data_IF_405419936694
#
_entry.id   IF_405419936694
#
_cell.length_a   1.000
_cell.length_b   1.000
_cell.length_c   1.000
_cell.angle_alpha   90.00
_cell.angle_beta   90.00
_cell.angle_gamma   90.00
#
_symmetry.space_group_name_H-M   'P 1'
#
loop_
_entity.id
_entity.type
_entity.pdbx_description
1 polymer ?
#
# COMPACT_ATOMS: atom_id res chain seq x y z
N UNK A 1 -10.99 -11.36 36.69
CA UNK A 1 -10.44 -10.64 35.38
C UNK A 1 -9.33 -9.61 36.17
N UNK A 2 -7.51 -10.25 36.39
CA UNK A 2 -6.95 -9.64 36.96
C UNK A 2 -6.53 -8.17 36.63
N UNK A 3 -7.48 -6.90 36.71
CA UNK A 3 -6.43 -5.71 36.06
C UNK A 3 -5.63 -5.14 36.26
N UNK A 4 -4.63 -5.73 36.60
CA UNK A 4 -2.78 -5.05 36.94
C UNK A 4 -1.81 -5.78 36.28
N UNK A 5 -1.98 -5.58 35.16
CA UNK A 5 -1.22 -5.64 34.57
C UNK A 5 -0.57 -3.96 33.78
N UNK A 6 0.90 -4.24 34.04
CA UNK A 6 1.84 -3.28 33.60
C UNK A 6 1.80 -2.76 32.11
N UNK A 7 2.15 -1.32 31.10
CA UNK A 7 1.84 -0.88 30.04
C UNK A 7 2.84 -1.96 29.05
N UNK A 8 3.56 -2.10 29.56
CA UNK A 8 5.02 -3.23 28.78
C UNK A 8 4.15 -4.37 28.91
N UNK A 9 3.48 -5.36 29.72
CA UNK A 9 2.83 -6.04 29.52
C UNK A 9 1.62 -5.99 28.54
N UNK A 10 1.06 -5.21 28.52
CA UNK A 10 -0.10 -5.30 27.62
C UNK A 10 0.46 -5.03 26.21
N UNK A 11 1.81 -3.97 25.95
CA UNK A 11 2.13 -4.42 24.90
C UNK A 11 2.84 -5.67 24.43
N UNK A 12 3.59 -6.21 25.15
CA UNK A 12 3.78 -7.34 24.67
C UNK A 12 2.78 -8.68 24.38
N UNK A 13 1.55 -8.53 25.11
CA UNK A 13 0.48 -9.62 25.13
C UNK A 13 -0.37 -9.10 23.14
N UNK A 14 -0.28 -7.81 22.79
CA UNK A 14 -0.59 -7.48 21.99
C UNK A 14 0.32 -7.98 20.52
N UNK A 15 1.73 -7.73 21.24
CA UNK A 15 2.63 -8.25 20.18
C UNK A 15 3.23 -9.78 20.31
N UNK A 16 2.62 -10.69 20.80
CA UNK A 16 2.22 -12.21 21.25
C UNK A 16 1.18 -12.37 20.39
N UNK A 17 -0.05 -11.47 20.35
CA UNK A 17 -1.17 -11.70 19.08
C UNK A 17 -1.18 -11.83 18.21
N UNK A 18 -0.15 -10.57 17.66
CA UNK A 18 -0.10 -10.13 16.10
C UNK A 18 0.97 -11.04 15.71
N UNK A 19 2.08 -11.59 16.21
CA UNK A 19 2.69 -13.00 15.72
C UNK A 19 2.61 -13.72 15.61
N UNK A 20 1.37 -14.77 16.36
CA UNK A 20 0.25 -15.49 16.23
C UNK A 20 -0.64 -15.26 14.95
N UNK A 21 -1.05 -14.61 15.04
CA UNK A 21 -1.76 -13.86 13.85
C UNK A 21 -1.25 -14.16 12.66
N UNK A 22 0.31 -13.64 12.67
CA UNK A 22 1.09 -13.81 11.49
C UNK A 22 1.58 -14.90 11.02
N UNK A 23 1.55 -15.94 11.82
CA UNK A 23 1.99 -17.51 11.69
C UNK A 23 3.40 -17.82 12.41
N UNK A 24 3.70 -16.80 13.48
CA UNK A 24 4.93 -17.11 14.20
C UNK A 24 4.27 -17.93 15.60
N UNK A 25 4.92 -18.59 15.82
CA UNK A 25 4.35 -19.45 17.54
C UNK A 25 6.10 -18.77 18.41
N UNK A 26 5.07 -18.06 19.40
CA UNK A 26 5.54 -17.30 20.59
C UNK A 26 5.94 -18.62 21.45
N UNK A 27 6.99 -18.52 21.84
CA UNK A 27 7.87 -19.32 22.59
C UNK A 27 8.48 -18.76 24.15
N UNK A 28 8.91 -19.22 25.52
CA UNK A 28 9.80 -18.82 26.46
C UNK A 28 11.03 -19.26 26.17
N UNK A 29 11.98 -18.90 26.47
CA UNK A 29 13.42 -19.73 26.12
C UNK A 29 13.83 -20.47 27.00
N UNK A 30 12.88 -20.71 28.53
CA UNK A 30 13.18 -22.21 29.52
C UNK A 30 12.46 -23.67 28.80
N UNK A 31 11.50 -23.44 27.81
CA UNK A 31 11.30 -24.21 26.51
C UNK A 31 10.91 -24.01 25.22
N UNK A 32 12.12 -24.63 24.44
CA UNK A 32 11.96 -23.96 23.04
C UNK A 32 11.77 -25.32 22.29
N UNK A 33 10.69 -25.46 21.75
CA UNK A 33 10.42 -26.36 20.75
C UNK A 33 10.46 -26.24 19.68
N UNK A 34 11.80 -26.62 18.78
CA UNK A 34 12.05 -26.33 17.55
C UNK A 34 11.40 -27.33 16.31
N UNK A 35 10.31 -27.50 16.56
CA UNK A 35 9.51 -28.75 15.85
C UNK A 35 8.19 -28.06 16.21
N UNK A 36 7.81 -26.90 16.80
CA UNK A 36 6.50 -26.30 16.52
C UNK A 36 5.99 -25.82 15.44
N UNK A 37 6.83 -24.86 14.95
CA UNK A 37 6.80 -23.96 13.63
C UNK A 37 8.10 -23.85 12.84
N UNK A 38 8.14 -24.04 11.65
CA UNK A 38 8.91 -23.23 10.95
C UNK A 38 9.81 -21.83 11.55
N UNK A 39 8.27 -20.86 12.14
CA UNK A 39 8.50 -19.64 12.13
C UNK A 39 8.77 -19.81 13.55
N UNK A 40 9.76 -19.56 14.56
CA UNK A 40 9.36 -19.40 16.47
C UNK A 40 10.42 -17.74 16.63
N UNK A 41 8.94 -17.09 17.50
CA UNK A 41 9.70 -16.29 18.19
C UNK A 41 9.70 -16.46 19.86
N UNK A 42 11.23 -16.49 19.83
CA UNK A 42 11.71 -16.76 21.45
C UNK A 42 11.75 -15.29 22.38
N UNK A 43 10.95 -15.35 23.43
CA UNK A 43 11.03 -14.47 24.53
C UNK A 43 12.16 -13.91 25.32
N UNK A 44 12.76 -12.78 25.82
CA UNK A 44 14.01 -12.64 26.42
C UNK A 44 15.28 -13.53 26.25
N UNK A 45 15.88 -13.87 24.74
CA UNK A 45 16.75 -14.48 24.44
C UNK A 45 17.92 -13.26 25.11
N UNK A 46 18.67 -14.28 25.05
CA UNK A 46 20.42 -13.06 25.50
C UNK A 46 20.83 -13.19 23.94
N UNK A 47 21.86 -11.83 24.40
CA UNK A 47 22.40 -11.50 23.13
C UNK A 47 23.72 -10.93 23.75
N UNK A 48 24.76 -10.72 22.95
CA UNK A 48 26.16 -10.01 23.82
C UNK A 48 25.87 -8.38 24.05
N UNK A 49 24.90 -7.80 23.77
CA UNK A 49 24.39 -6.77 24.11
C UNK A 49 23.48 -6.47 24.94
N UNK A 50 22.99 -7.51 25.47
CA UNK A 50 21.77 -7.62 26.67
C UNK A 50 20.84 -8.59 26.08
N UNK A 51 19.80 -8.78 27.00
CA UNK A 51 18.31 -10.00 26.46
C UNK A 51 17.48 -8.65 25.20
N UNK A 52 17.33 -9.47 24.76
CA UNK A 52 16.24 -9.18 23.41
C UNK A 52 15.39 -9.25 23.99
N UNK A 53 13.83 -8.71 23.68
CA UNK A 53 12.56 -8.70 24.04
C UNK A 53 12.01 -10.06 23.33
N UNK A 54 12.29 -10.33 21.94
CA UNK A 54 12.35 -11.38 20.72
C UNK A 54 13.44 -11.72 19.64
N UNK A 55 13.79 -12.72 19.76
CA UNK A 55 14.68 -13.86 18.54
C UNK A 55 13.78 -14.05 18.06
N UNK A 56 13.93 -13.52 16.64
CA UNK A 56 13.03 -14.33 15.64
C UNK A 56 13.46 -15.61 14.61
N UNK A 57 13.39 -16.85 14.66
CA UNK A 57 13.79 -17.70 14.44
C UNK A 57 13.02 -18.32 13.19
N UNK A 58 13.49 -18.64 11.78
CA UNK A 58 13.20 -18.80 10.80
C UNK A 58 13.88 -20.40 9.93
N UNK A 59 13.53 -21.21 10.28
CA UNK A 59 13.76 -23.18 9.90
C UNK A 59 14.83 -23.10 11.09
N UNK A 60 14.88 -23.00 11.90
CA UNK A 60 15.72 -22.96 13.33
C UNK A 60 17.34 -21.70 12.93
N UNK A 61 16.92 -20.91 12.22
CA UNK A 61 18.41 -20.09 12.07
C UNK A 61 17.57 -18.77 12.83
N UNK A 62 18.26 -18.22 13.40
CA UNK A 62 17.96 -16.61 13.74
C UNK A 62 18.11 -15.38 12.85
N UNK A 63 16.73 -15.12 12.53
CA UNK A 63 17.06 -14.01 11.06
C UNK A 63 16.62 -12.26 11.93
N UNK A 64 15.56 -12.46 12.93
CA UNK A 64 15.64 -10.99 13.05
C UNK A 64 15.50 -11.22 14.76
N UNK A 65 14.91 -9.79 14.89
CA UNK A 65 14.68 -9.21 16.59
C UNK A 65 13.35 -8.26 16.71
N UNK A 66 13.08 -8.39 17.91
CA UNK A 66 11.75 -7.48 17.94
C UNK A 66 11.92 -6.63 19.47
N UNK A 67 12.38 -5.52 19.15
CA UNK A 67 12.44 -4.66 20.58
C UNK A 67 10.71 -4.35 20.95
N UNK A 68 9.99 -4.83 22.04
CA UNK A 68 8.97 -3.83 23.12
C UNK A 68 9.41 -2.72 23.75
N UNK A 69 8.07 -1.75 23.50
CA UNK A 69 8.40 -0.35 23.75
C UNK A 69 7.28 -0.34 25.09
N UNK A 70 6.95 0.38 25.57
CA UNK A 70 5.81 0.78 26.43
C UNK A 70 5.01 1.87 25.33
N UNK A 71 3.96 1.93 25.68
CA UNK A 71 2.73 2.63 24.56
C UNK A 71 3.01 3.78 24.65
N UNK A 72 3.35 4.87 25.84
CA UNK A 72 3.85 5.96 26.00
C UNK A 72 4.73 6.52 25.20
N UNK A 73 5.77 5.40 24.82
CA UNK A 73 7.09 6.04 24.25
C UNK A 73 7.11 5.79 22.60
N UNK A 74 5.76 5.71 21.84
CA UNK A 74 5.37 5.49 20.32
C UNK A 74 6.16 6.91 20.08
N UNK A 75 5.94 8.13 20.53
CA UNK A 75 6.50 9.33 19.95
C UNK A 75 8.16 9.24 19.80
N UNK A 76 9.26 8.24 20.55
CA UNK A 76 10.07 8.25 20.48
C UNK A 76 10.93 7.25 19.74
N UNK A 77 9.80 6.05 18.71
CA UNK A 77 10.04 5.24 17.74
C UNK A 77 11.53 5.80 16.92
N UNK A 78 11.03 6.59 16.33
CA UNK A 78 12.12 7.42 15.22
C UNK A 78 13.18 8.07 15.62
N UNK A 79 13.62 7.83 17.37
CA UNK A 79 15.12 8.26 17.79
C UNK A 79 15.94 7.54 18.23
N UNK A 80 15.26 6.31 17.97
CA UNK A 80 15.97 4.92 18.36
C UNK A 80 16.80 4.05 17.65
N UNK A 81 16.78 4.25 16.46
CA UNK A 81 17.53 3.69 14.92
C UNK A 81 18.67 3.68 15.58
N UNK A 82 19.40 4.31 16.08
CA UNK A 82 20.87 3.64 17.00
C UNK A 82 21.51 2.40 17.79
N UNK A 83 19.98 2.89 18.93
CA UNK A 83 20.51 1.21 19.48
C UNK A 83 19.13 0.06 18.75
N UNK A 84 18.84 0.47 17.77
CA UNK A 84 17.97 -0.93 17.25
C UNK A 84 18.93 -1.63 15.87
N UNK A 85 20.47 -0.54 15.47
CA UNK A 85 21.21 -1.23 14.61
C UNK A 85 22.32 -1.98 15.60
N UNK A 86 22.85 -1.42 17.20
CA UNK A 86 23.75 -2.34 17.71
C UNK A 86 22.88 -4.16 17.83
N UNK A 87 21.38 -4.11 18.40
CA UNK A 87 21.41 -5.50 17.64
C UNK A 87 20.99 -6.28 16.71
N UNK A 88 21.01 -5.41 15.26
CA UNK A 88 21.38 -5.92 14.06
C UNK A 88 22.53 -6.64 13.86
N UNK A 89 23.50 -5.64 14.41
CA UNK A 89 24.94 -6.53 14.67
C UNK A 89 25.29 -7.55 15.53
N UNK A 90 24.22 -7.42 16.40
CA UNK A 90 24.26 -8.05 17.50
C UNK A 90 25.07 -10.00 17.60
N UNK A 91 25.75 -10.42 17.92
CA UNK A 91 25.67 -12.15 17.91
C UNK A 91 24.99 -12.68 19.36
N UNK A 92 23.64 -13.79 19.33
CA UNK A 92 23.53 -14.67 20.02
C UNK A 92 24.08 -15.20 20.96
N UNK A 93 24.08 -15.19 22.32
CA UNK A 93 25.30 -15.39 22.75
C UNK A 93 25.72 -17.25 23.08
N UNK A 94 24.85 -18.01 22.33
CA UNK A 94 24.85 -19.58 22.55
C UNK A 94 24.72 -19.36 20.78
N UNK A 95 24.65 -19.03 20.25
CA UNK A 95 24.62 -19.23 18.48
C UNK A 95 25.77 -18.13 17.69
N UNK A 96 26.63 -18.82 17.02
CA UNK A 96 27.57 -18.33 16.35
C UNK A 96 26.66 -17.75 15.11
N UNK A 97 26.14 -16.79 15.25
CA UNK A 97 25.14 -16.54 13.82
C UNK A 97 25.76 -15.18 13.18
N UNK A 98 25.15 -15.27 11.80
CA UNK A 98 25.41 -13.83 11.28
C UNK A 98 24.90 -12.56 11.34
N UNK A 99 25.22 -11.53 11.28
CA UNK A 99 23.98 -10.60 11.79
C UNK A 99 22.45 -10.85 11.71
N UNK A 100 21.87 -9.69 12.45
CA UNK A 100 20.45 -10.35 12.39
C UNK A 100 19.66 -9.13 11.10
N UNK A 101 19.40 -9.53 10.34
CA UNK A 101 18.83 -8.29 9.56
C UNK A 101 17.41 -7.57 9.66
N UNK A 102 16.86 -8.19 10.32
CA UNK A 102 15.46 -7.95 10.71
C UNK A 102 15.53 -7.62 11.43
N UNK A 103 14.94 -6.42 11.74
CA UNK A 103 14.63 -5.66 13.28
C UNK A 103 13.13 -4.88 13.44
N UNK A 104 12.70 -5.29 14.59
CA UNK A 104 11.27 -4.35 14.85
C UNK A 104 11.44 -4.00 15.69
N UNK A 105 10.66 -2.64 15.99
CA UNK A 105 10.15 -1.76 17.20
C UNK A 105 8.73 -1.50 17.32
N UNK A 106 8.32 -2.21 18.34
CA UNK A 106 6.91 -2.27 18.61
C UNK A 106 6.38 -2.23 19.86
N UNK A 107 5.53 -0.74 20.23
CA UNK A 107 4.50 -0.83 21.29
C UNK A 107 3.48 -1.88 21.10
N UNK A 108 3.12 -2.86 20.67
CA UNK A 108 1.95 -3.47 19.67
C UNK A 108 0.83 -2.50 19.29
N UNK A 109 0.86 -1.48 19.61
CA UNK A 109 0.00 -0.65 18.77
C UNK A 109 0.88 -0.28 17.40
N UNK A 110 1.74 0.73 17.58
CA UNK A 110 2.67 1.06 16.24
C UNK A 110 3.50 -0.25 16.31
N UNK A 111 3.85 -0.43 15.06
CA UNK A 111 4.85 -1.50 14.36
C UNK A 111 6.09 -0.93 13.61
N UNK A 112 7.08 -0.81 13.82
CA UNK A 112 7.88 -0.23 13.06
C UNK A 112 9.02 -1.52 12.05
N UNK A 113 9.44 -1.43 11.32
CA UNK A 113 10.38 -2.59 10.56
C UNK A 113 11.72 -1.69 10.02
N UNK A 114 12.91 -2.57 10.35
CA UNK A 114 14.07 -2.48 9.35
C UNK A 114 14.64 -3.47 8.73
N UNK A 115 14.63 -3.51 7.20
CA UNK A 115 15.75 -4.33 6.41
C UNK A 115 17.46 -4.01 6.73
N UNK A 116 18.27 -4.40 7.30
CA UNK A 116 19.57 -3.66 7.36
C UNK A 116 19.76 -4.57 6.13
N UNK A 117 19.85 -4.86 5.32
CA UNK A 117 20.41 -5.41 4.18
C UNK A 117 20.09 -4.16 2.87
N UNK A 118 18.87 -3.40 3.15
CA UNK A 118 18.46 -2.38 1.92
C UNK A 118 20.32 -1.81 1.68
N UNK A 119 20.26 -1.20 1.04
CA UNK A 119 21.51 -0.28 0.54
C UNK A 119 21.39 0.95 1.66
N UNK A 120 20.46 1.91 1.81
CA UNK A 120 20.29 2.58 2.77
C UNK A 120 19.03 2.07 3.60
N UNK A 121 19.36 1.41 4.60
CA UNK A 121 18.10 0.89 5.84
C UNK A 121 17.53 1.90 6.43
N UNK A 122 15.84 1.79 6.36
CA UNK A 122 15.51 2.82 6.77
C UNK A 122 14.57 2.48 7.35
N UNK A 123 13.86 2.49 8.83
CA UNK A 123 12.66 2.32 9.62
C UNK A 123 11.43 3.17 9.08
N UNK A 124 10.67 1.91 8.75
CA UNK A 124 9.22 2.18 8.18
C UNK A 124 8.26 1.64 8.76
N UNK A 125 6.88 2.49 9.31
CA UNK A 125 5.69 1.63 10.06
C UNK A 125 5.50 0.57 9.19
N UNK A 126 4.92 -0.74 9.27
CA UNK A 126 4.24 -1.17 9.06
C UNK A 126 2.90 -1.76 9.73
N UNK A 127 1.85 -2.68 9.31
CA UNK A 127 0.61 -2.74 10.06
C UNK A 127 0.72 -3.80 11.01
N UNK A 128 1.28 -4.91 10.62
CA UNK A 128 1.83 -6.01 11.71
C UNK A 128 2.78 -6.70 11.21
N UNK A 129 3.62 -7.93 12.11
CA UNK A 129 4.70 -8.80 11.53
C UNK A 129 4.37 -9.27 9.94
N UNK A 130 5.73 -9.31 9.39
CA UNK A 130 6.17 -10.42 8.54
C UNK A 130 5.83 -12.08 8.38
N UNK A 131 5.47 -12.64 7.63
CA UNK A 131 5.39 -13.81 8.11
C UNK A 131 6.67 -14.75 7.83
N UNK A 132 7.18 -16.09 8.64
CA UNK A 132 8.57 -16.36 8.18
C UNK A 132 8.72 -16.90 6.99
N UNK A 133 7.47 -17.17 6.31
CA UNK A 133 8.28 -17.70 4.92
C UNK A 133 8.75 -16.47 4.20
N UNK A 134 8.64 -14.83 4.61
CA UNK A 134 9.14 -14.36 3.44
C UNK A 134 10.13 -13.99 4.01
N UNK A 135 10.45 -14.10 5.12
CA UNK A 135 12.21 -13.69 5.65
C UNK A 135 12.78 -15.18 5.04
N UNK A 136 12.37 -16.02 4.92
CA UNK A 136 13.17 -17.26 4.12
C UNK A 136 13.16 -16.45 2.90
N UNK A 137 12.51 -16.47 1.90
CA UNK A 137 12.67 -15.70 0.60
C UNK A 137 13.37 -14.23 0.85
N UNK A 138 12.89 -14.06 1.34
CA UNK A 138 13.98 -12.54 1.39
C UNK A 138 15.50 -12.94 1.26
N UNK A 139 15.99 -13.84 2.76
CA UNK A 139 17.52 -14.51 2.74
C UNK A 139 17.81 -14.80 1.83
N UNK A 140 17.41 -15.34 0.90
CA UNK A 140 17.97 -16.20 -0.12
C UNK A 140 17.77 -14.99 -1.54
N UNK A 141 17.45 -13.61 -1.48
CA UNK A 141 17.23 -12.77 -2.84
C UNK A 141 17.93 -11.75 -2.20
N UNK A 142 18.44 -10.58 -3.27
CA UNK A 142 18.32 -9.34 -3.21
C UNK A 142 17.46 -8.45 -2.51
N UNK A 143 17.91 -7.54 -1.54
CA UNK A 143 16.30 -6.49 -1.25
C UNK A 143 16.05 -6.08 -2.49
N UNK A 144 14.49 -5.60 -2.61
CA UNK A 144 14.05 -4.86 -3.44
C UNK A 144 14.46 -4.17 -3.49
N UNK A 145 14.96 -3.21 -2.35
CA UNK A 145 15.37 -1.79 -2.41
C UNK A 145 17.05 -1.65 -3.35
N UNK A 146 17.70 -2.93 -3.55
CA UNK A 146 19.04 -3.01 -4.19
C UNK A 146 18.30 -3.11 -5.67
N UNK A 147 17.47 -4.35 -5.72
CA UNK A 147 17.05 -4.48 -7.27
C UNK A 147 16.48 -3.07 -8.00
N UNK A 148 16.00 -2.41 -7.40
CA UNK A 148 15.18 -1.24 -8.31
C UNK A 148 16.19 -0.32 -8.72
N UNK A 149 17.73 -0.14 -7.58
CA UNK A 149 19.17 0.57 -8.57
C UNK A 149 19.73 -0.44 -9.98
N UNK A 150 19.29 -1.57 -9.80
CA UNK A 150 19.64 -2.07 -10.74
C UNK A 150 19.11 -2.20 -12.15
N UNK A 151 17.64 -1.34 -12.24
CA UNK A 151 16.44 -1.54 -13.60
C UNK A 151 17.32 -0.52 -14.51
N UNK A 152 17.29 -0.97 -15.70
CA UNK A 152 18.43 -0.73 -16.57
C UNK A 152 17.53 0.42 -17.11
N UNK A 153 18.22 1.49 -18.30
CA UNK A 153 17.42 2.24 -19.15
C UNK A 153 16.14 2.05 -19.62
N UNK A 154 15.57 2.68 -19.49
CA UNK A 154 13.93 2.99 -20.19
C UNK A 154 14.39 3.23 -22.03
N UNK A 155 13.94 1.84 -22.45
CA UNK A 155 13.93 1.66 -23.98
C UNK A 155 11.92 2.87 -24.35
N UNK A 156 13.08 3.90 -24.96
CA UNK A 156 11.79 5.07 -25.41
C UNK A 156 10.87 4.86 -26.80
N UNK A 157 10.88 3.66 -27.32
CA UNK A 157 10.47 3.65 -28.47
C UNK A 157 9.15 3.25 -28.39
N UNK A 158 7.91 3.96 -28.77
CA UNK A 158 6.54 4.00 -29.06
C UNK A 158 6.19 4.80 -27.46
N UNK A 159 6.54 5.18 -26.95
CA UNK A 159 6.18 5.76 -25.69
C UNK A 159 6.49 7.39 -26.57
N UNK A 160 5.22 8.11 -25.83
CA UNK A 160 4.99 9.55 -25.51
C UNK A 160 6.40 10.11 -24.76
N UNK A 161 6.59 11.63 -24.70
CA UNK A 161 7.66 12.25 -23.94
C UNK A 161 6.78 11.62 -22.47
N UNK A 162 5.58 12.41 -22.37
CA UNK A 162 5.13 12.29 -20.97
C UNK A 162 5.03 11.49 -20.18
N UNK A 163 5.39 9.99 -21.11
CA UNK A 163 5.08 8.79 -20.71
C UNK A 163 6.38 8.65 -20.21
N UNK A 164 7.52 8.65 -21.28
CA UNK A 164 9.19 8.41 -20.63
C UNK A 164 9.11 9.85 -19.17
N UNK A 165 8.97 10.71 -19.51
CA UNK A 165 8.97 11.19 -17.70
C UNK A 165 8.67 10.53 -16.42
N UNK A 166 7.39 10.41 -17.41
CA UNK A 166 6.72 9.96 -15.49
C UNK A 166 6.88 8.04 -15.20
N UNK A 167 7.82 7.52 -16.26
CA UNK A 167 7.91 6.13 -15.67
C UNK A 167 9.50 6.39 -15.48
N UNK A 168 10.47 7.78 -16.18
CA UNK A 168 11.83 7.78 -15.75
C UNK A 168 11.89 8.12 -14.18
N UNK A 169 10.64 8.98 -13.69
CA UNK A 169 11.19 10.12 -12.63
C UNK A 169 10.46 9.08 -11.75
N UNK A 170 9.30 7.94 -11.70
CA UNK A 170 9.03 6.94 -11.12
C UNK A 170 10.05 5.93 -10.25
N UNK A 171 10.94 5.53 -11.54
CA UNK A 171 12.38 4.82 -11.12
C UNK A 171 13.15 5.70 -10.18
N UNK A 172 13.16 6.83 -10.87
CA UNK A 172 13.87 7.70 -9.73
C UNK A 172 13.76 7.79 -8.19
N UNK A 173 12.89 8.09 -8.09
CA UNK A 173 11.92 8.11 -6.99
C UNK A 173 12.16 6.92 -6.35
N UNK A 174 11.89 6.26 -6.61
CA UNK A 174 11.99 4.74 -5.98
C UNK A 174 13.25 4.23 -6.52
N UNK A 175 14.04 4.54 -6.57
CA UNK A 175 15.55 4.28 -6.53
C UNK A 175 16.03 5.36 -4.79
N UNK A 176 15.18 6.45 -4.82
CA UNK A 176 15.48 7.11 -3.87
C UNK A 176 15.05 6.84 -2.48
N UNK A 177 14.31 5.74 -1.78
CA UNK A 177 13.29 5.49 -1.18
C UNK A 177 12.40 6.43 -1.01
N UNK A 178 11.31 7.12 -2.01
CA UNK A 178 10.01 8.07 -1.62
C UNK A 178 9.03 6.47 -1.70
N UNK A 179 8.38 5.90 -0.56
CA UNK A 179 7.43 4.66 -1.19
C UNK A 179 6.17 5.28 -1.43
N UNK A 180 6.15 6.50 -1.74
CA UNK A 180 4.88 6.67 -2.49
C UNK A 180 5.27 8.19 -3.44
N UNK A 181 4.57 7.73 -4.88
CA UNK A 181 4.90 8.70 -5.34
C UNK A 181 3.72 8.91 -6.82
N UNK A 182 3.32 10.21 -6.86
CA UNK A 182 1.94 10.71 -7.63
C UNK A 182 2.39 11.04 -9.39
N UNK A 183 1.80 10.63 -9.80
CA UNK A 183 1.86 10.87 -11.55
C UNK A 183 0.54 11.47 -11.80
N UNK A 184 0.76 12.62 -11.91
CA UNK A 184 -0.22 13.64 -12.63
C UNK A 184 -0.13 13.46 -14.18
N UNK A 185 -1.16 13.19 -14.69
CA UNK A 185 -1.50 13.60 -16.16
C UNK A 185 -2.70 13.55 -16.78
N UNK A 186 -2.69 14.08 -17.66
CA UNK A 186 -4.40 14.78 -18.18
C UNK A 186 -4.56 13.35 -18.75
N UNK A 187 -6.10 13.26 -18.51
CA UNK A 187 -7.10 12.13 -19.18
C UNK A 187 -6.57 12.04 -20.60
N UNK A 188 -6.73 10.99 -21.31
CA UNK A 188 -6.10 10.76 -22.48
C UNK A 188 -4.58 10.42 -23.15
N UNK A 189 -3.43 11.01 -22.38
CA UNK A 189 -2.56 11.17 -22.24
C UNK A 189 -1.90 9.49 -22.11
N UNK A 190 -2.63 8.52 -22.03
CA UNK A 190 -1.98 7.12 -21.84
C UNK A 190 -1.73 6.90 -20.22
N UNK A 191 -1.97 7.19 -19.25
CA UNK A 191 -1.96 6.45 -17.59
C UNK A 191 -1.90 5.13 -17.78
N UNK A 192 -2.79 4.67 -17.91
CA UNK A 192 -2.94 3.48 -18.04
C UNK A 192 -2.15 2.97 -18.46
N UNK A 193 -1.83 3.04 -19.83
CA UNK A 193 -0.45 2.22 -20.68
C UNK A 193 0.81 2.96 -20.02
N UNK A 194 1.00 3.94 -19.33
CA UNK A 194 2.03 4.23 -18.64
C UNK A 194 2.10 3.26 -17.45
N UNK A 195 1.18 3.48 -16.64
CA UNK A 195 1.47 2.16 -15.07
C UNK A 195 2.01 0.60 -15.64
N UNK A 196 1.30 0.19 -16.95
CA UNK A 196 1.32 -1.06 -17.40
C UNK A 196 3.16 -1.48 -17.95
N UNK A 197 3.21 -0.44 -18.67
CA UNK A 197 4.75 -0.27 -19.04
C UNK A 197 5.59 -0.19 -17.47
N UNK A 198 5.09 0.39 -16.44
CA UNK A 198 6.31 0.49 -15.13
C UNK A 198 6.25 -0.76 -14.76
N UNK A 199 4.75 -1.39 -14.39
CA UNK A 199 4.43 -2.76 -13.90
C UNK A 199 5.55 -3.79 -14.35
N UNK A 200 5.15 -3.96 -15.99
CA UNK A 200 6.08 -4.60 -16.39
C UNK A 200 7.23 -4.60 -16.13
N UNK A 201 8.33 -3.37 -16.02
CA UNK A 201 9.47 -3.06 -15.37
C UNK A 201 10.12 -3.58 -14.19
N UNK A 202 8.95 -3.29 -13.08
CA UNK A 202 9.11 -4.19 -11.83
C UNK A 202 9.33 -5.56 -11.55
N UNK A 203 8.20 -5.91 -12.85
CA UNK A 203 8.08 -7.08 -12.56
C UNK A 203 9.37 -8.37 -13.08
N UNK A 204 9.96 -7.91 -14.53
CA UNK A 204 10.91 -7.93 -15.18
C UNK A 204 12.16 -8.04 -14.64
N UNK A 205 12.58 -6.82 -14.22
CA UNK A 205 14.16 -6.26 -13.55
C UNK A 205 14.06 -6.21 -12.40
N UNK A 206 12.95 -6.15 -11.54
CA UNK A 206 13.20 -6.02 -9.92
C UNK A 206 12.71 -6.50 -9.68
N UNK A 207 12.58 -8.50 -10.35
CA UNK A 207 11.75 -9.44 -9.74
C UNK A 207 10.48 -9.26 -8.82
N UNK A 208 9.57 -8.71 -9.31
CA UNK A 208 8.72 -7.68 -7.93
C UNK A 208 7.59 -8.85 -8.22
N UNK A 209 6.68 -9.55 -6.84
CA UNK A 209 6.38 -10.54 -7.14
C UNK A 209 5.15 -10.54 -6.94
N UNK A 210 4.40 -9.41 -6.74
CA UNK A 210 2.89 -9.17 -7.11
C UNK A 210 2.82 -7.49 -6.82
N UNK A 211 1.76 -7.08 -7.53
CA UNK A 211 1.58 -6.07 -8.12
C UNK A 211 -0.15 -5.99 -7.90
N UNK A 212 -0.85 -4.68 -7.15
CA UNK A 212 -2.10 -4.52 -7.09
C UNK A 212 -2.84 -3.35 -7.94
N UNK A 213 -3.39 -3.89 -8.67
CA UNK A 213 -4.21 -2.44 -9.66
C UNK A 213 -5.41 -2.13 -9.40
N UNK A 214 -5.80 -0.91 -8.24
CA UNK A 214 -6.82 -0.30 -7.76
C UNK A 214 -7.44 0.67 -8.67
N UNK A 215 -8.52 0.30 -8.98
CA UNK A 215 -9.86 1.27 -9.91
C UNK A 215 -10.89 1.80 -8.76
N UNK A 216 -11.53 2.51 -9.42
CA UNK A 216 -13.06 2.97 -8.60
C UNK A 216 -14.01 2.22 -8.45
N UNK A 217 -14.38 1.24 -10.19
CA UNK A 217 -15.65 0.63 -10.52
C UNK A 217 -15.06 -0.74 -11.54
N UNK A 218 -16.28 -1.60 -11.64
CA UNK A 218 -15.97 -2.56 -12.08
C UNK A 218 -15.29 -2.85 -13.41
N UNK A 219 -16.46 -1.67 -14.00
CA UNK A 219 -16.00 -1.07 -15.57
C UNK A 219 -14.55 -0.65 -15.54
N UNK A 220 -13.86 -0.02 -14.81
CA UNK A 220 -12.48 0.82 -14.75
C UNK A 220 -11.37 -0.26 -14.92
N UNK A 221 -11.89 -1.51 -14.02
CA UNK A 221 -11.24 -2.90 -13.86
C UNK A 221 -11.56 -3.72 -14.93
N UNK A 222 -12.49 -4.07 -15.47
CA UNK A 222 -12.60 -4.62 -16.82
C UNK A 222 -11.63 -3.72 -18.53
N UNK A 223 -12.07 -2.29 -18.21
CA UNK A 223 -10.45 -1.64 -19.21
C UNK A 223 -9.57 -2.15 -18.73
N UNK A 224 -9.37 -1.67 -17.37
CA UNK A 224 -7.61 -1.97 -17.16
C UNK A 224 -7.44 -3.51 -17.25
N UNK A 225 -8.31 -4.36 -17.41
CA UNK A 225 -7.72 -5.84 -17.58
C UNK A 225 -7.41 -5.76 -19.08
N UNK A 226 -8.25 -5.26 -20.03
CA UNK A 226 -7.91 -5.89 -21.61
C UNK A 226 -7.03 -5.03 -22.16
N UNK A 227 -6.45 -3.63 -21.19
CA UNK A 227 -5.02 -3.04 -21.43
C UNK A 227 -3.82 -4.07 -21.54
N UNK A 228 -3.87 -4.32 -19.98
CA UNK A 228 -2.79 -5.81 -20.16
C UNK A 228 -3.33 -6.28 -20.99
N UNK A 229 -3.98 -7.00 -21.37
CA UNK A 229 -4.41 -7.96 -22.66
C UNK A 229 -3.66 -7.58 -23.70
N UNK A 230 -4.07 -6.23 -24.18
CA UNK A 230 -3.57 -5.56 -25.20
C UNK A 230 -1.51 -5.42 -25.29
N UNK A 231 -1.42 -4.84 -23.91
CA UNK A 231 0.21 -4.45 -23.91
C UNK A 231 1.05 -5.45 -24.52
N UNK A 232 1.68 -4.79 -25.60
CA UNK A 232 3.25 -5.82 -25.61
C UNK A 232 4.33 -5.14 -25.25
N UNK A 233 5.43 -5.46 -24.48
CA UNK A 233 6.25 -4.63 -24.19
C UNK A 233 7.54 -3.84 -25.39
N UNK A 234 8.09 -3.25 -25.08
CA UNK A 234 9.19 -2.78 -26.40
C UNK A 234 10.37 -4.06 -26.45
N UNK A 235 10.85 -4.41 -25.51
CA UNK A 235 11.48 -5.85 -25.47
C UNK A 235 11.23 -6.84 -25.65
N UNK A 236 10.00 -7.83 -25.80
CA UNK A 236 9.49 -8.94 -25.49
C UNK A 236 8.70 -8.61 -27.05
N UNK A 237 8.09 -9.68 -27.43
CA UNK A 237 7.35 -10.14 -29.07
C UNK A 237 5.90 -10.41 -28.53
N UNK A 238 5.92 -10.94 -27.17
CA UNK A 238 4.65 -11.68 -26.26
C UNK A 238 3.46 -10.43 -25.79
N UNK A 239 2.67 -10.45 -25.53
CA UNK A 239 1.55 -9.78 -24.99
C UNK A 239 2.27 -10.12 -23.08
N UNK A 240 1.56 -8.97 -22.65
CA UNK A 240 1.52 -8.61 -20.81
C UNK A 240 1.28 -9.91 -20.31
N UNK A 241 -0.34 -10.72 -20.93
CA UNK A 241 -0.87 -11.73 -20.03
C UNK A 241 -0.31 -12.96 -20.76
N UNK A 242 0.97 -13.42 -21.65
CA UNK A 242 1.84 -14.34 -22.27
C UNK A 242 3.04 -14.67 -21.25
N UNK A 243 3.41 -13.08 -20.64
CA UNK A 243 4.35 -13.21 -19.62
C UNK A 243 4.31 -13.65 -18.17
N UNK A 244 3.10 -12.62 -17.72
CA UNK A 244 2.68 -12.49 -16.50
C UNK A 244 1.35 -12.96 -16.24
N UNK A 245 0.64 -13.35 -15.44
CA UNK A 245 -0.98 -13.94 -14.75
C UNK A 245 -1.27 -12.67 -14.56
N UNK A 246 -2.29 -12.06 -15.18
CA UNK A 246 -3.40 -11.11 -14.46
C UNK A 246 -4.51 -11.96 -14.19
N UNK A 247 -4.87 -11.21 -12.61
CA UNK A 247 -5.77 -11.11 -12.37
C UNK A 247 -7.46 -10.66 -11.96
N UNK A 248 -8.44 -10.18 -12.45
CA UNK A 248 -9.70 -9.66 -11.78
C UNK A 248 -10.20 -10.22 -10.51
N UNK A 249 -10.38 -9.34 -9.32
CA UNK A 249 -10.50 -9.85 -8.15
C UNK A 249 -12.25 -10.03 -7.93
N UNK A 250 -12.96 -11.16 -8.41
CA UNK A 250 -14.56 -11.25 -8.49
C UNK A 250 -15.04 -11.88 -7.04
N UNK A 251 -14.07 -12.48 -6.27
CA UNK A 251 -14.11 -12.96 -5.42
C UNK A 251 -12.78 -12.90 -3.71
N UNK A 252 -13.13 -13.62 -2.88
CA UNK A 252 -11.45 -13.59 -1.78
C UNK A 252 -10.89 -14.10 -2.34
N UNK A 253 -10.83 -14.55 -3.21
CA UNK A 253 -9.37 -15.75 -3.76
C UNK A 253 -8.46 -15.07 -4.77
N UNK A 254 -7.53 -14.98 -4.20
CA UNK A 254 -6.41 -14.11 -4.60
C UNK A 254 -5.33 -15.54 -5.13
N UNK A 255 -5.27 -15.54 -6.34
CA UNK A 255 -4.19 -16.93 -6.99
C UNK A 255 -2.65 -16.90 -6.27
N UNK A 256 -2.00 -17.57 -6.15
CA UNK A 256 -0.48 -17.44 -5.91
C UNK A 256 0.03 -17.16 -7.21
N UNK A 257 -0.24 -17.53 -8.22
CA UNK A 257 0.64 -17.76 -9.28
C UNK A 257 0.34 -16.04 -10.32
N UNK A 258 -0.53 -15.64 -10.08
CA UNK A 258 -0.89 -13.88 -10.72
C UNK A 258 0.00 -13.08 -9.80
N UNK A 259 0.64 -12.50 -10.46
CA UNK A 259 1.61 -11.40 -10.44
C UNK A 259 1.17 -10.18 -10.63
N UNK A 260 -0.04 -9.85 -11.31
CA UNK A 260 -1.14 -8.70 -11.26
C UNK A 260 -2.61 -9.13 -11.00
N UNK A 261 -2.99 -8.14 -9.75
CA UNK A 261 -4.49 -8.14 -9.33
C UNK A 261 -4.66 -7.25 -9.43
N UNK A 262 -6.24 -7.56 -10.35
CA UNK A 262 -7.00 -6.05 -10.42
C UNK A 262 -7.79 -5.71 -9.88
N UNK A 263 -8.39 -5.12 -9.37
CA UNK A 263 -9.61 -4.84 -7.68
C UNK A 263 -9.85 -3.87 -7.31
N UNK A 264 -11.14 -3.73 -7.17
CA UNK A 264 -12.07 -2.53 -6.52
C UNK A 264 -11.49 -2.05 -5.18
N UNK A 265 -11.63 -0.88 -4.91
CA UNK A 265 -11.07 -0.60 -3.32
C UNK A 265 -11.89 -1.22 -2.46
N UNK A 266 -13.60 -1.19 -2.71
CA UNK A 266 -14.51 -1.76 -2.16
C UNK A 266 -14.03 -3.56 -1.78
N UNK A 267 -13.97 -3.86 -3.20
CA UNK A 267 -13.75 -5.26 -3.07
C UNK A 267 -12.46 -5.56 -2.28
N UNK A 268 -11.77 -4.87 -2.28
CA UNK A 268 -10.11 -5.50 -1.56
C UNK A 268 -10.63 -4.91 0.07
N UNK A 269 -11.51 -3.98 0.19
CA UNK A 269 -11.57 -3.71 1.82
C UNK A 269 -12.64 -5.22 2.20
N UNK A 270 -13.40 -5.58 1.39
CA UNK A 270 -14.26 -6.61 1.89
C UNK A 270 -13.71 -8.16 1.87
N UNK A 271 -12.49 -7.79 0.93
CA UNK A 271 -11.81 -9.17 0.93
C UNK A 271 -11.00 -9.16 2.29
N UNK A 272 -10.50 -7.36 2.58
CA UNK A 272 -9.56 -7.94 4.40
C UNK A 272 -10.56 -8.07 5.56
N UNK A 273 -11.87 -7.64 5.04
CA UNK A 273 -12.76 -7.97 6.35
C UNK A 273 -13.46 -9.60 6.29
N UNK A 274 -13.19 -9.96 5.31
CA UNK A 274 -13.52 -11.45 4.59
C UNK A 274 -14.54 -11.78 5.00
N UNK A 275 -15.58 -10.52 4.31
CA UNK A 275 -16.88 -10.18 4.06
C UNK A 275 -17.29 -10.46 2.32
N UNK A 276 -18.22 -11.53 2.04
CA UNK A 276 -18.42 -11.03 0.57
C UNK A 276 -19.41 -9.68 0.03
N UNK A 277 -18.77 -9.51 -0.81
CA UNK A 277 -18.99 -8.44 -1.86
C UNK A 277 -20.21 -8.55 -2.82
N UNK A 278 -21.62 -8.01 -3.31
CA UNK A 278 -22.08 -8.17 -4.54
C UNK A 278 -22.14 -7.49 -5.66
N UNK A 279 -21.64 -8.04 -6.13
CA UNK A 279 -20.63 -7.38 -7.82
C UNK A 279 -21.29 -5.43 -7.99
N UNK A 280 -23.12 -5.73 -7.98
CA UNK A 280 -23.30 -4.61 -7.97
C UNK A 280 -22.88 -3.54 -7.12
N UNK A 281 -22.30 -3.59 -5.84
CA UNK A 281 -22.02 -2.54 -5.27
C UNK A 281 -20.69 -1.81 -5.97
N UNK A 282 -19.88 -2.77 -6.74
CA UNK A 282 -18.81 -2.15 -7.64
C UNK A 282 -19.28 -1.14 -8.78
N UNK A 283 -20.45 -1.67 -8.97
CA UNK A 283 -20.88 -0.64 -10.50
C UNK A 283 -20.83 1.05 -10.64
N UNK A 284 -20.83 1.62 -8.89
CA UNK A 284 -20.95 2.73 -8.92
C UNK A 284 -19.20 3.39 -7.82
N UNK A 285 -19.60 4.88 -8.01
CA UNK A 285 -18.23 5.08 -7.30
C UNK A 285 -18.31 5.38 -6.01
N UNK A 286 -17.23 4.60 -5.20
CA UNK A 286 -17.83 5.24 -3.48
C UNK A 286 -17.68 6.43 -3.50
N UNK A 287 -16.95 7.27 -3.87
CA UNK A 287 -17.14 8.90 -3.14
C UNK A 287 -18.39 9.67 -3.89
N UNK A 288 -19.07 9.07 -4.62
CA UNK A 288 -20.79 9.24 -5.76
C UNK A 288 -21.32 8.66 -4.32
N UNK A 289 -21.51 8.12 -3.49
CA UNK A 289 -22.49 7.34 -2.30
C UNK A 289 -23.31 8.56 -1.65
N UNK A 290 -24.23 9.26 -1.55
CA UNK A 290 -24.74 10.41 -0.69
C UNK A 290 -24.93 10.00 1.05
N UNK A 291 -24.75 8.26 0.75
CA UNK A 291 -24.87 8.07 2.34
C UNK A 291 -23.65 6.80 2.54
N UNK A 292 -22.50 7.69 3.52
CA UNK A 292 -21.64 6.69 4.12
C UNK A 292 -21.76 6.52 5.84
N UNK A 293 -21.49 5.58 6.45
CA UNK A 293 -21.44 5.30 7.78
C UNK A 293 -20.62 6.69 8.73
N UNK A 294 -20.71 7.20 9.35
CA UNK A 294 -20.15 8.61 9.99
C UNK A 294 -18.64 8.16 10.34
N UNK A 295 -18.61 6.43 11.02
CA UNK A 295 -17.12 6.07 10.92
C UNK A 295 -16.95 4.48 10.19
N UNK A 296 -16.11 4.61 9.56
CA UNK A 296 -15.91 3.11 9.27
C UNK A 296 -14.97 2.22 10.10
N UNK A 297 -15.50 1.05 10.22
CA UNK A 297 -15.16 0.64 10.84
C UNK A 297 -13.72 0.05 10.33
N UNK A 298 -12.32 0.01 11.27
CA UNK A 298 -11.24 0.17 11.34
C UNK A 298 -10.51 -1.10 10.40
N UNK A 299 -9.92 -1.21 9.13
CA UNK A 299 -9.44 -2.85 8.64
C UNK A 299 -8.23 -3.12 9.86
N UNK A 300 -8.80 -4.87 9.83
CA UNK A 300 -8.24 -5.61 11.21
C UNK A 300 -7.32 -6.35 9.98
N UNK A 301 -6.16 -7.21 10.82
CA UNK A 301 -5.43 -8.11 10.18
C UNK A 301 -6.17 -9.15 9.49
N UNK A 302 -5.88 -9.47 8.13
CA UNK A 302 -6.59 -10.81 7.78
C UNK A 302 -5.63 -12.10 7.79
N UNK A 303 -5.46 -12.78 8.47
CA UNK A 303 -4.44 -14.00 8.29
C UNK A 303 -4.45 -14.93 6.85
N UNK A 304 -5.70 -14.54 6.11
CA UNK A 304 -5.28 -15.25 4.84
C UNK A 304 -4.82 -13.98 3.90
N UNK A 305 -4.79 -12.98 3.84
CA UNK A 305 -4.21 -12.00 3.06
C UNK A 305 -2.97 -11.06 3.89
N UNK A 306 -1.59 -11.65 3.93
CA UNK A 306 -0.41 -11.04 4.84
C UNK A 306 -0.28 -9.27 4.31
N UNK A 307 0.41 -8.83 4.98
CA UNK A 307 0.47 -7.19 4.73
C UNK A 307 1.62 -7.18 3.72
N UNK A 308 2.23 -8.66 3.27
CA UNK A 308 3.46 -8.36 2.03
C UNK A 308 2.87 -8.89 0.81
N UNK A 309 1.51 -9.17 0.64
CA UNK A 309 1.03 -9.86 -0.61
C UNK A 309 1.06 -9.14 -1.39
N UNK A 310 1.32 -8.21 -1.78
CA UNK A 310 1.94 -6.97 -2.62
C UNK A 310 2.79 -6.38 -2.17
N UNK A 311 4.02 -6.10 -3.35
CA UNK A 311 5.33 -4.95 -3.42
C UNK A 311 5.23 -3.94 -3.91
N UNK A 312 3.90 -3.45 -4.89
CA UNK A 312 3.44 -2.57 -5.60
C UNK A 312 1.98 -2.36 -5.51
N UNK A 313 1.22 -1.08 -5.02
CA UNK A 313 -0.18 -0.99 -4.84
C UNK A 313 0.15 0.42 -6.32
N UNK A 314 -1.13 0.15 -7.41
CA UNK A 314 -0.97 1.53 -8.34
C UNK A 314 -2.63 1.66 -7.96
N UNK A 315 -2.90 3.08 -8.10
CA UNK A 315 -4.16 3.36 -7.78
C UNK A 315 -4.62 4.20 -8.90
N UNK A 316 -5.05 3.66 -9.30
CA UNK A 316 -6.44 4.77 -10.66
C UNK A 316 -6.99 5.75 -10.52
N UNK A 317 -7.16 6.92 -10.39
CA UNK A 317 -7.68 8.35 -10.51
C UNK A 317 -7.65 8.22 -8.85
N UNK A 318 -6.45 8.75 -7.99
CA UNK A 318 -6.01 8.36 -6.60
C UNK A 318 -7.07 9.36 -5.79
N UNK A 319 -6.88 10.23 -6.80
CA UNK A 319 -7.84 11.64 -6.23
C UNK A 319 -9.55 11.34 -5.36
N UNK A 320 -10.15 9.98 -5.41
CA UNK A 320 -11.36 9.79 -5.24
C UNK A 320 -10.94 8.32 -4.30
N UNK A 321 -9.59 7.80 -4.43
CA UNK A 321 -9.61 6.76 -3.18
C UNK A 321 -9.23 6.56 -2.37
N UNK A 322 -8.54 7.69 -2.14
CA UNK A 322 -7.93 7.94 -0.87
C UNK A 322 -8.18 8.41 0.51
N UNK A 323 -9.36 8.45 0.59
CA UNK A 323 -10.40 9.29 1.35
C UNK A 323 -10.94 7.57 2.31
N UNK A 324 -11.15 8.63 4.03
CA UNK A 324 -11.00 8.08 4.93
C UNK A 324 -10.92 6.47 5.35
N UNK A 325 -11.67 5.99 4.73
CA UNK A 325 -12.04 4.16 5.10
C UNK A 325 -11.09 3.94 4.02
N UNK A 326 -10.40 4.16 2.75
CA UNK A 326 -9.89 3.64 1.55
C UNK A 326 -8.65 3.93 2.27
N UNK A 327 -8.44 4.99 2.83
CA UNK A 327 -6.47 5.44 3.33
C UNK A 327 -6.16 4.02 4.08
N UNK A 328 -7.09 3.38 5.12
CA UNK A 328 -6.51 2.16 6.44
C UNK A 328 -6.09 0.92 5.21
N UNK A 329 -7.44 0.63 4.32
CA UNK A 329 -6.81 -0.06 2.95
C UNK A 329 -5.55 -0.29 2.41
N UNK A 330 -5.16 0.88 2.18
CA UNK A 330 -3.79 1.27 1.12
C UNK A 330 -2.84 1.34 2.32
N UNK A 331 -2.92 1.53 3.74
CA UNK A 331 -2.08 1.60 4.51
C UNK A 331 -1.63 0.04 5.26
N UNK A 332 -2.80 -1.02 4.63
CA UNK A 332 -2.47 -2.27 5.14
C UNK A 332 -1.56 -3.07 4.56
N UNK A 333 -0.80 -2.59 3.50
CA UNK A 333 0.35 -3.57 2.93
C UNK A 333 1.17 -2.70 3.05
N UNK A 334 2.74 -4.07 2.69
CA UNK A 334 3.79 -3.09 3.05
C UNK A 334 4.69 -3.29 1.50
N UNK A 335 4.04 -1.80 0.61
CA UNK A 335 3.71 -1.71 -0.54
C UNK A 335 4.23 -0.22 -0.91
N UNK A 336 4.98 -0.02 -2.02
CA UNK A 336 5.23 0.48 -2.81
C UNK A 336 3.78 1.36 -3.24
N UNK A 337 3.46 2.81 -3.03
CA UNK A 337 1.91 3.45 -3.82
C UNK A 337 2.72 4.09 -4.93
N UNK A 338 1.61 3.83 -5.71
CA UNK A 338 1.82 5.17 -7.16
C UNK A 338 0.45 5.56 -7.33
N UNK A 339 -0.03 6.59 -7.26
CA UNK A 339 -1.41 7.12 -7.78
C UNK A 339 -1.08 8.12 -9.05
N UNK A 340 -2.26 7.68 -9.54
CA UNK A 340 -2.44 8.02 -11.12
C UNK A 340 -3.26 8.90 -11.11
N UNK A 341 -3.46 9.89 -11.17
CA UNK A 341 -5.06 10.99 -11.64
C UNK A 341 -4.50 12.06 -12.41
N UNK A 342 -5.54 12.59 -13.11
CA UNK A 342 -5.85 14.08 -13.66
C UNK A 342 -5.54 15.44 -12.91
N UNK A 343 -6.22 15.05 -12.38
CA UNK A 343 -6.95 16.25 -10.89
C UNK A 343 -6.39 15.98 -9.26
N UNK A 344 -5.29 16.20 -9.50
CA UNK A 344 -5.15 15.59 -7.68
C UNK A 344 -5.34 17.18 -6.87
N UNK A 345 -6.07 16.59 -5.60
CA UNK A 345 -6.27 17.62 -4.82
C UNK A 345 -5.45 17.91 -3.55
N UNK A 346 -5.41 19.25 -2.34
CA UNK A 346 -4.30 19.51 -1.76
C UNK A 346 -3.74 18.20 -0.94
N UNK A 347 -5.21 17.03 -0.51
CA UNK A 347 -5.30 15.38 0.43
C UNK A 347 -4.63 14.59 -0.65
N UNK A 348 -4.68 15.09 -1.81
CA UNK A 348 -3.64 13.68 -2.89
C UNK A 348 -2.37 14.01 -2.55
N UNK A 349 -1.98 15.56 -2.52
CA UNK A 349 -0.44 15.61 -2.45
C UNK A 349 -0.02 15.11 -1.23
N UNK A 350 -1.04 15.79 -0.37
CA UNK A 350 -0.65 15.29 1.55
C UNK A 350 -0.31 13.55 1.21
N UNK A 351 -1.29 13.07 1.05
CA UNK A 351 -1.02 11.13 1.04
C UNK A 351 0.27 11.16 0.52
N UNK A 352 0.40 11.48 -0.94
CA UNK A 352 1.91 11.03 -1.64
C UNK A 352 2.51 11.72 -0.80
N UNK A 353 3.07 12.51 0.06
CA UNK A 353 4.13 13.37 0.62
C UNK A 353 4.78 14.22 -0.41
N UNK A 354 3.75 14.80 -0.85
CA UNK A 354 4.06 15.98 -2.20
C UNK A 354 5.47 15.58 -3.01
N UNK A 355 5.37 13.97 -3.18
CA UNK A 355 6.01 13.47 -4.04
C UNK A 355 5.63 13.05 -5.56
N UNK A 356 5.21 14.42 -6.26
CA UNK A 356 5.15 14.32 -7.52
C UNK A 356 6.08 14.19 -8.70
N UNK A 357 5.59 12.98 -9.12
CA UNK A 357 6.87 12.58 -9.89
C UNK A 357 6.60 12.77 -11.48
N UNK A 358 5.59 13.34 -11.72
CA UNK A 358 5.23 14.04 -12.91
C UNK A 358 3.74 15.02 -12.98
N UNK A 359 3.92 15.96 -13.87
CA UNK A 359 3.25 16.48 -14.20
C UNK A 359 2.37 17.06 -15.49
N UNK A 360 2.09 16.63 -15.62
CA UNK A 360 1.79 16.60 -17.88
C UNK A 360 -0.23 17.38 -17.75
N UNK A 361 -0.35 18.60 -17.62
CA UNK A 361 -1.49 19.56 -17.85
C UNK A 361 -2.28 19.09 -18.93
N UNK A 362 -3.80 19.33 -19.22
CA UNK A 362 -4.24 19.39 -20.42
C UNK A 362 -3.74 20.35 -21.25
N UNK A 363 -3.38 21.52 -21.12
CA UNK A 363 -3.13 22.78 -21.98
C UNK A 363 -1.51 22.05 -22.12
N UNK A 364 -0.93 20.91 -21.77
CA UNK A 364 0.55 20.48 -22.07
C UNK A 364 -0.26 19.41 -23.44
N UNK A 365 -1.14 18.65 -22.96
CA UNK A 365 -1.26 17.10 -24.18
C UNK A 365 -1.98 18.08 -25.07
N UNK A 366 -2.55 19.35 -25.51
CA UNK A 366 -2.98 19.35 -26.60
C UNK A 366 -2.08 20.62 -27.13
N UNK A 367 -1.11 21.58 -26.54
CA UNK A 367 0.36 21.83 -26.92
C UNK A 367 1.07 20.51 -27.76
N UNK A 368 1.14 19.75 -27.24
CA UNK A 368 1.92 18.45 -28.18
C UNK A 368 1.00 17.88 -29.08
N UNK A 369 -0.37 17.87 -29.06
CA UNK A 369 -1.00 16.90 -30.29
C UNK A 369 -1.56 15.95 -29.59
N UNK A 370 -1.47 15.87 -28.27
CA UNK A 370 -1.80 14.28 -27.60
C UNK A 370 -3.27 14.39 -27.16
N UNK A 371 -3.89 15.21 -26.89
CA UNK A 371 -5.28 15.77 -26.90
C UNK A 371 -6.00 16.66 -27.78
N UNK A 372 -7.58 16.78 -27.86
CA UNK A 372 -7.74 18.13 -28.90
C UNK A 372 -8.16 18.44 -27.77
N UNK A 373 -8.16 19.97 -27.85
CA UNK A 373 -9.15 21.11 -27.08
C UNK A 373 -10.38 21.50 -27.07
N UNK A 374 -10.80 21.95 -26.35
CA UNK A 374 -12.20 21.91 -26.17
C UNK A 374 -12.65 23.59 -25.83
N UNK A 375 -14.05 24.04 -26.52
CA UNK A 375 -14.47 25.36 -26.53
C UNK A 375 -15.70 25.08 -25.10
N UNK A 376 -15.28 26.58 -23.96
CA UNK A 376 -16.42 26.35 -23.16
C UNK A 376 -17.27 27.17 -23.55
N UNK A 377 -18.14 26.72 -23.28
CA UNK A 377 -19.51 27.71 -23.34
C UNK A 377 -20.30 27.70 -22.07
N UNK A 378 -20.38 28.68 -21.84
CA UNK A 378 -21.08 29.17 -20.33
C UNK A 378 -22.59 29.55 -20.67
N UNK A 379 -23.46 28.42 -19.95
CA UNK A 379 -24.70 28.69 -20.40
C UNK A 379 -25.08 29.35 -18.82
N UNK A 380 -25.55 30.67 -18.80
CA UNK A 380 -26.33 30.92 -18.13
C UNK A 380 -27.84 31.99 -17.88
N UNK A 381 -28.16 31.65 -17.48
CA UNK A 381 -30.08 31.33 -17.40
C UNK A 381 -30.41 32.96 -16.87
N UNK A 382 -31.68 33.46 -17.74
CA UNK A 382 -32.05 34.70 -17.17
C UNK A 382 -32.21 34.44 -15.36
N UNK A 383 -32.66 33.63 -15.11
CA UNK A 383 -33.45 33.06 -13.75
C UNK A 383 -31.88 32.88 -13.00
N UNK A 384 -31.02 32.38 -13.35
CA UNK A 384 -29.67 32.16 -12.26
C UNK A 384 -29.31 33.94 -12.22
N UNK A 385 -29.36 34.52 -13.35
CA UNK A 385 -28.68 36.11 -13.22
C UNK A 385 -29.52 37.18 -12.47
N UNK A 386 -31.27 37.00 -12.50
CA UNK A 386 -31.98 37.97 -11.93
C UNK A 386 -33.30 37.62 -11.24
N UNK A 387 -32.73 36.33 -10.15
CA UNK A 387 -33.45 35.37 -9.46
C UNK A 387 -35.27 34.97 -10.54
N UNK A 388 -35.55 34.07 -9.73
CA UNK A 388 -36.74 33.61 -9.93
C UNK A 388 -38.18 35.15 -9.39
N UNK A 389 -39.28 35.30 -9.70
CA UNK A 389 -39.90 36.20 -8.99
C UNK A 389 -41.04 34.54 -8.94
N UNK A 390 -41.16 34.82 -7.42
CA UNK A 390 -42.32 34.12 -6.94
C UNK A 390 -43.82 34.48 -6.53
N UNK A 391 -44.77 34.04 -7.61
CA UNK A 391 -45.92 34.68 -7.30
C UNK A 391 -46.55 35.05 -6.15
N UNK A 392 -46.69 36.14 -5.42
CA UNK A 392 -47.91 36.60 -4.48
C UNK A 392 -49.05 35.28 -4.15
N UNK A 393 -48.87 35.00 -2.53
CA UNK A 393 -49.80 33.65 -2.44
C UNK A 393 -48.84 32.27 -2.53
N UNK A 394 -47.70 32.69 -3.14
CA UNK A 394 -47.18 31.01 -3.33
C UNK A 394 -46.77 30.53 -2.10
N UNK A 395 -47.37 29.03 -1.36
CA UNK A 395 -46.66 28.33 -0.33
C UNK A 395 -45.23 28.01 -0.19
N UNK A 396 -44.09 28.74 0.37
CA UNK A 396 -43.22 28.21 0.39
C UNK A 396 -42.56 27.74 1.87
N UNK A 397 -42.53 26.07 1.85
CA UNK A 397 -42.66 25.31 3.21
C UNK A 397 -40.42 26.04 3.79
N UNK A 398 -41.22 26.23 4.55
CA UNK A 398 -40.08 26.91 5.65
C UNK A 398 -39.58 25.60 6.56
N UNK A 399 -38.47 25.33 5.99
CA UNK A 399 -37.60 23.80 6.26
C UNK A 399 -36.49 24.90 8.00
N UNK A 400 -37.08 24.53 9.10
CA UNK A 400 -35.88 25.25 10.61
C UNK A 400 -34.64 23.97 9.66
N UNK A 401 -33.45 24.73 9.63
CA UNK A 401 -31.60 24.04 9.56
C UNK A 401 -31.52 23.24 10.35
N UNK A 402 -32.07 23.87 11.59
CA UNK A 402 -31.96 22.66 13.06
C UNK A 402 -32.62 21.61 13.48
N UNK A 403 -33.73 21.47 13.29
CA UNK A 403 -35.19 20.87 13.79
C UNK A 403 -35.60 20.00 12.70
N UNK A 404 -35.85 20.77 11.16
CA UNK A 404 -35.73 19.91 9.96
C UNK A 404 -37.47 19.72 9.88
N UNK A 405 -37.93 20.63 11.09
CA UNK A 405 -39.40 20.96 11.19
C UNK A 405 -40.09 21.69 9.70
N UNK A 406 -41.05 20.99 8.94
CA UNK A 406 -41.75 21.71 7.91
C UNK A 406 -42.80 22.69 8.52
N UNK A 407 -42.98 23.73 8.20
CA UNK A 407 -44.05 24.74 7.90
C UNK A 407 -44.21 25.41 7.12
#
# INVERSE_FOLDING_TARGET
MSNNQTPEQKARNDIDRKLNDSGWIVQEKSRIDWSASRGIAVKEYQTDVGPADYVLFVDKRPAGIIEAKRDEEGHRLTVVEEQSADYAASKLKYLNNDPLPFVYESTGALTRFTDFRDPKPRSKPVFSFLRPGTFEEWLRKKPLRERLLEIPELPTERLRDCQIIAISNLERSFKENRPRALVQMATGSGKTYTAITFIYRLLKFADAKKVLFLVDTRNLGEQAEQEFMAYVPNDDNRKFTELYNVQRLRSSYISSDSQVCISTIQRLYSILKGEELDEKIEEENPAERGWQPKEPLPVVYNEKIPIEEFDFVVIDECHRSIYNLWQQVLDYFDAFLIGLTATPDKRTFGFFNENVVSEYSHEEAVADGVNVGYDVYTIETEISKNGAKIPAQEFVDKREKLTRKKR
#
